data_IF_669465044934
#
_entry.id   IF_669465044934
#
_cell.length_a   1.000
_cell.length_b   1.000
_cell.length_c   1.000
_cell.angle_alpha   90.00
_cell.angle_beta   90.00
_cell.angle_gamma   90.00
#
_symmetry.space_group_name_H-M   'P 1'
#
loop_
_entity.id
_entity.type
_entity.pdbx_description
1 polymer ?
#
# COMPACT_ATOMS: atom_id res chain seq x y z
N UNK A 1 13.65 9.45 -7.43
CA UNK A 1 12.41 9.27 -7.93
C UNK A 1 11.47 9.79 -7.29
N UNK A 2 10.46 10.73 -8.18
CA UNK A 2 9.45 11.69 -7.12
C UNK A 2 8.28 11.47 -6.62
N UNK A 3 7.88 11.44 -5.28
CA UNK A 3 5.93 11.09 -5.56
C UNK A 3 5.47 12.45 -5.08
N UNK A 4 4.04 12.28 -6.00
CA UNK A 4 3.20 13.22 -5.36
C UNK A 4 2.03 12.72 -4.47
N UNK A 5 1.90 12.54 -3.37
CA UNK A 5 0.46 11.82 -2.67
C UNK A 5 -0.32 12.87 -2.31
N UNK A 6 -1.33 12.07 -2.99
CA UNK A 6 -2.64 13.15 -3.24
C UNK A 6 -3.74 12.76 -2.10
N UNK A 7 -4.58 13.35 -1.16
CA UNK A 7 -5.36 13.46 -0.29
C UNK A 7 -7.21 13.08 -1.58
N UNK A 8 -7.47 13.59 -2.33
CA UNK A 8 -8.30 13.98 -3.29
C UNK A 8 -7.75 14.48 -4.90
N UNK A 9 -7.40 12.98 -5.56
CA UNK A 9 -7.27 13.28 -7.18
C UNK A 9 -7.82 14.63 -7.85
N UNK A 10 -9.51 14.65 -7.15
CA UNK A 10 -10.29 15.61 -7.97
C UNK A 10 -10.17 16.70 -7.67
N UNK A 11 -9.58 17.55 -6.96
CA UNK A 11 -10.00 18.20 -6.34
C UNK A 11 -8.57 19.28 -6.02
N UNK A 12 -7.73 18.38 -6.46
CA UNK A 12 -5.51 18.40 -6.48
C UNK A 12 -5.07 18.47 -7.87
N UNK A 13 -4.38 19.46 -7.85
CA UNK A 13 -3.43 19.76 -9.03
C UNK A 13 -2.06 19.35 -8.87
N UNK A 14 -2.06 17.86 -9.75
CA UNK A 14 -0.24 17.59 -9.68
C UNK A 14 0.56 19.05 -10.37
N UNK A 15 1.52 18.58 -9.90
CA UNK A 15 2.80 19.17 -10.01
C UNK A 15 3.71 18.85 -11.47
N UNK A 16 4.20 19.70 -12.16
CA UNK A 16 4.38 19.17 -13.96
C UNK A 16 6.18 19.73 -13.07
N UNK A 17 6.98 18.81 -13.82
CA UNK A 17 8.52 18.64 -13.67
C UNK A 17 9.14 18.26 -14.99
N UNK A 18 10.33 19.30 -15.54
CA UNK A 18 10.73 18.53 -16.23
C UNK A 18 12.64 18.23 -16.17
N UNK A 19 13.17 17.24 -16.69
CA UNK A 19 14.05 16.83 -16.37
C UNK A 19 15.24 16.85 -17.70
N UNK A 20 16.33 17.69 -17.50
CA UNK A 20 17.20 17.66 -18.94
C UNK A 20 19.07 17.68 -18.37
N UNK A 21 19.58 17.28 -19.25
CA UNK A 21 20.84 17.48 -19.02
C UNK A 21 21.28 18.59 -18.87
N UNK A 22 22.09 18.68 -18.24
CA UNK A 22 22.60 20.53 -18.58
C UNK A 22 23.93 20.39 -19.42
N UNK A 23 24.76 19.81 -19.95
CA UNK A 23 26.24 19.56 -20.62
C UNK A 23 25.57 18.56 -21.14
N UNK A 24 24.75 18.41 -22.41
CA UNK A 24 24.20 17.19 -23.45
C UNK A 24 25.32 17.13 -24.25
N UNK A 25 26.14 15.91 -24.62
CA UNK A 25 26.76 15.04 -25.63
C UNK A 25 26.26 14.79 -27.27
N UNK A 26 27.05 14.77 -28.03
CA UNK A 26 26.16 14.45 -29.48
C UNK A 26 25.50 12.75 -28.69
N UNK A 27 24.56 12.31 -29.39
CA UNK A 27 23.91 10.99 -29.05
C UNK A 27 24.71 10.21 -29.48
N UNK A 28 24.91 9.39 -28.82
CA UNK A 28 26.12 7.74 -29.59
C UNK A 28 24.92 6.91 -30.75
N UNK A 29 25.50 6.26 -31.44
CA UNK A 29 24.77 5.17 -31.88
C UNK A 29 24.66 3.73 -30.91
N UNK A 30 23.55 3.19 -30.89
CA UNK A 30 23.29 2.36 -30.35
C UNK A 30 24.43 0.80 -30.37
N UNK A 31 25.25 1.01 -29.39
CA UNK A 31 26.24 0.03 -29.33
C UNK A 31 25.27 -1.77 -29.02
N UNK A 32 25.55 -2.54 -29.66
CA UNK A 32 25.29 -3.64 -29.63
C UNK A 32 25.61 -4.68 -28.09
N UNK A 33 26.80 -4.47 -27.97
CA UNK A 33 26.81 -5.07 -26.77
C UNK A 33 26.40 -4.62 -24.88
N UNK A 34 26.44 -3.34 -25.51
CA UNK A 34 26.11 -2.54 -24.43
C UNK A 34 24.13 -2.88 -24.10
N UNK A 35 23.63 -2.64 -24.89
CA UNK A 35 21.90 -2.81 -25.51
C UNK A 35 22.03 -4.24 -25.13
N UNK A 36 22.77 -5.18 -25.32
CA UNK A 36 22.71 -7.08 -24.65
C UNK A 36 22.73 -6.46 -23.29
N UNK A 37 23.55 -6.31 -22.71
CA UNK A 37 23.46 -6.28 -20.94
C UNK A 37 22.65 -4.90 -20.96
N UNK A 38 22.42 -3.90 -21.39
CA UNK A 38 20.88 -3.82 -20.98
C UNK A 38 19.42 -4.54 -20.43
N UNK A 39 19.54 -5.08 -22.25
CA UNK A 39 18.16 -6.38 -22.14
C UNK A 39 18.42 -7.24 -20.49
N UNK A 40 19.93 -7.95 -20.62
CA UNK A 40 19.58 -8.33 -19.32
C UNK A 40 19.91 -7.87 -18.24
N UNK A 41 19.81 -6.69 -17.91
CA UNK A 41 19.54 -6.00 -16.68
C UNK A 41 17.94 -5.84 -16.61
N UNK A 42 16.71 -5.79 -17.66
CA UNK A 42 15.65 -5.51 -17.00
C UNK A 42 15.22 -7.74 -17.06
N UNK A 43 15.55 -8.10 -17.33
CA UNK A 43 15.72 -9.77 -17.15
C UNK A 43 15.85 -10.10 -15.96
N UNK A 44 17.02 -9.15 -15.11
CA UNK A 44 17.19 -9.34 -13.51
C UNK A 44 16.51 -8.47 -12.96
N UNK A 45 16.02 -7.76 -13.49
CA UNK A 45 14.64 -7.02 -12.70
C UNK A 45 13.52 -7.53 -12.57
N UNK A 46 13.18 -8.00 -13.75
CA UNK A 46 11.60 -9.04 -13.46
C UNK A 46 11.93 -9.93 -12.27
N UNK A 47 13.15 -10.35 -12.32
CA UNK A 47 13.29 -11.94 -11.19
C UNK A 47 13.68 -11.43 -10.49
N UNK A 48 14.07 -10.22 -10.29
CA UNK A 48 14.75 -9.62 -8.60
C UNK A 48 13.46 -9.06 -8.08
N UNK A 49 12.69 -8.24 -8.64
CA UNK A 49 11.70 -7.76 -8.20
C UNK A 49 10.60 -8.54 -8.19
N UNK A 50 10.00 -9.75 -8.73
CA UNK A 50 8.79 -10.62 -8.05
C UNK A 50 9.48 -11.39 -7.11
N UNK A 51 10.72 -12.05 -6.80
CA UNK A 51 11.26 -12.37 -6.09
C UNK A 51 11.04 -12.08 -4.66
N UNK A 52 11.67 -10.95 -4.53
CA UNK A 52 11.35 -10.16 -3.57
C UNK A 52 10.18 -10.06 -2.87
N UNK A 53 8.83 -10.18 -3.76
CA UNK A 53 7.71 -9.63 -3.13
C UNK A 53 7.43 -10.92 -2.64
N UNK A 54 7.64 -12.18 -3.28
CA UNK A 54 7.53 -13.81 -2.88
C UNK A 54 7.95 -13.69 -1.46
N UNK A 55 9.47 -13.32 -1.85
CA UNK A 55 10.15 -13.41 -0.01
C UNK A 55 9.22 -12.53 1.01
N UNK A 56 8.27 -11.21 1.02
CA UNK A 56 8.17 -10.88 1.62
C UNK A 56 6.52 -11.24 2.02
N UNK A 57 5.91 -11.89 1.34
CA UNK A 57 4.41 -12.56 1.43
C UNK A 57 4.92 -13.73 2.47
N UNK A 58 5.96 -14.27 1.89
CA UNK A 58 6.88 -15.47 2.52
C UNK A 58 6.51 -14.78 4.63
N UNK A 59 7.30 -14.04 4.38
CA UNK A 59 7.76 -13.62 6.07
C UNK A 59 6.53 -13.27 6.33
N UNK A 60 5.56 -12.39 5.77
CA UNK A 60 4.06 -11.58 6.57
C UNK A 60 3.14 -12.93 6.66
N UNK A 61 3.31 -14.06 6.17
CA UNK A 61 2.67 -15.35 6.36
C UNK A 61 2.72 -15.86 8.31
N UNK A 62 3.77 -15.38 8.76
CA UNK A 62 4.07 -15.83 10.27
C UNK A 62 3.20 -14.59 11.46
N UNK A 63 2.30 -13.58 10.32
CA UNK A 63 1.58 -12.88 10.85
C UNK A 63 0.06 -12.08 10.35
N UNK A 64 -0.49 -13.71 9.03
CA UNK A 64 -1.57 -13.25 8.83
C UNK A 64 -3.09 -12.33 9.52
N UNK A 65 -3.73 -11.40 9.11
CA UNK A 65 -4.72 -10.77 9.17
C UNK A 65 -4.06 -10.15 10.76
N UNK A 66 -2.84 -9.49 10.75
CA UNK A 66 -2.62 -8.37 11.78
C UNK A 66 -1.56 -7.72 10.53
N UNK A 67 -1.46 -6.48 11.53
CA UNK A 67 -0.79 -5.36 10.92
C UNK A 67 0.82 -4.70 11.60
N UNK A 68 1.31 -5.82 12.03
CA UNK A 68 2.68 -4.71 12.78
C UNK A 68 3.49 -4.03 12.27
N UNK A 69 4.08 -2.46 12.80
CA UNK A 69 5.13 -2.13 12.40
C UNK A 69 6.03 -3.18 11.61
N UNK A 70 6.11 -3.06 10.25
CA UNK A 70 7.48 -3.70 9.58
C UNK A 70 9.02 -3.25 9.59
N UNK A 71 9.95 -4.07 9.06
CA UNK A 71 11.25 -3.85 9.32
C UNK A 71 11.46 -1.96 8.64
N UNK A 72 11.52 -0.88 9.06
CA UNK A 72 11.62 0.02 8.36
C UNK A 72 12.97 0.30 7.59
N UNK A 73 14.35 -0.17 7.91
CA UNK A 73 15.48 -0.31 7.63
C UNK A 73 15.51 -1.19 6.05
N UNK A 74 14.85 -2.28 5.93
CA UNK A 74 14.45 -3.34 5.29
C UNK A 74 13.49 -2.30 4.12
N UNK A 75 12.60 -1.91 4.40
CA UNK A 75 11.63 -0.66 3.70
C UNK A 75 12.06 -0.07 2.57
N UNK A 76 12.95 0.79 3.51
CA UNK A 76 13.85 2.00 2.59
C UNK A 76 14.99 1.25 1.55
N UNK A 77 15.43 0.22 2.37
CA UNK A 77 16.70 -0.04 1.38
C UNK A 77 15.61 -0.77 -0.19
N UNK A 78 14.49 -1.21 0.32
CA UNK A 78 13.16 -1.45 -1.07
C UNK A 78 13.16 -0.27 -1.82
N UNK A 79 13.68 1.02 -1.35
CA UNK A 79 13.54 2.06 -2.02
C UNK A 79 12.04 3.28 -1.20
N UNK A 80 12.03 2.27 -0.26
CA UNK A 80 10.58 3.70 0.62
C UNK A 80 11.18 4.94 1.19
N UNK A 81 10.26 5.55 0.96
CA UNK A 81 10.11 7.14 1.54
C UNK A 81 10.43 6.85 3.17
N UNK A 82 11.26 7.95 3.04
CA UNK A 82 12.16 7.55 4.67
C UNK A 82 10.94 9.33 5.25
N UNK A 83 10.38 9.53 4.82
CA UNK A 83 9.43 10.39 5.90
C UNK A 83 8.47 9.22 6.45
N UNK A 84 7.92 8.09 5.18
CA UNK A 84 7.08 7.23 5.86
C UNK A 84 7.17 6.13 6.80
N UNK A 85 6.36 5.92 7.99
CA UNK A 85 6.28 4.45 8.71
C UNK A 85 5.29 3.66 8.36
N UNK A 86 5.91 2.55 7.61
CA UNK A 86 5.35 1.13 7.32
C UNK A 86 4.76 0.23 8.07
N UNK A 87 3.42 0.18 7.96
CA UNK A 87 2.85 -1.32 8.84
C UNK A 87 2.57 -2.07 7.28
N UNK A 88 2.91 -3.25 7.07
CA UNK A 88 2.87 -4.33 6.22
C UNK A 88 2.67 -5.52 6.94
N UNK A 89 1.85 -6.21 5.53
CA UNK A 89 1.11 -7.60 6.39
C UNK A 89 0.24 -8.43 5.06
N UNK A 90 -0.25 -9.74 5.21
CA UNK A 90 -0.49 -10.64 4.47
C UNK A 90 -1.81 -10.60 5.27
N UNK A 91 -3.41 -10.37 4.25
CA UNK A 91 -4.61 -10.85 4.62
C UNK A 91 -4.97 -11.94 3.86
N UNK A 92 -5.65 -12.87 4.56
CA UNK A 92 -6.44 -13.51 4.34
C UNK A 92 -7.85 -13.69 4.55
N UNK A 93 -8.69 -14.08 3.68
CA UNK A 93 -10.09 -14.20 4.48
C UNK A 93 -11.19 -15.28 3.53
N UNK A 94 -11.59 -16.14 4.25
CA UNK A 94 -13.04 -17.01 3.98
C UNK A 94 -14.04 -16.00 3.08
N UNK A 95 -14.73 -16.72 2.09
CA UNK A 95 -16.13 -15.98 1.70
C UNK A 95 -16.75 -15.45 3.14
N UNK A 96 -17.03 -15.90 4.30
CA UNK A 96 -18.36 -15.64 5.02
C UNK A 96 -17.27 -14.60 6.32
N UNK A 97 -15.85 -14.22 5.50
CA UNK A 97 -14.89 -13.41 6.83
C UNK A 97 -15.14 -12.17 6.56
N UNK A 98 -15.27 -11.12 7.59
CA UNK A 98 -14.29 -10.22 7.23
C UNK A 98 -13.42 -9.87 8.45
N UNK A 99 -12.70 -8.67 7.59
CA UNK A 99 -10.94 -8.17 8.53
C UNK A 99 -11.37 -6.96 8.98
N UNK A 100 -11.43 -6.84 10.27
CA UNK A 100 -11.93 -5.08 11.25
C UNK A 100 -10.69 -4.71 11.43
N UNK A 101 -10.14 -3.58 10.90
CA UNK A 101 -8.74 -2.94 11.64
C UNK A 101 -9.06 -1.57 12.26
N UNK A 102 -9.00 -1.07 13.18
CA UNK A 102 -9.02 -0.27 14.16
C UNK A 102 -7.48 0.34 14.39
N UNK A 103 -7.75 1.58 14.07
CA UNK A 103 -6.59 2.52 14.27
C UNK A 103 -7.43 3.81 15.81
N UNK A 104 -7.10 2.96 16.82
CA UNK A 104 -7.84 3.76 17.99
C UNK A 104 -7.58 5.35 18.04
N UNK A 105 -5.73 5.67 17.83
CA UNK A 105 -5.42 7.06 18.14
C UNK A 105 -4.66 7.22 16.27
N UNK A 106 -5.82 8.84 15.75
CA UNK A 106 -4.73 8.96 14.92
C UNK A 106 -3.69 10.13 15.04
N UNK A 107 -2.07 9.97 14.84
CA UNK A 107 -1.41 10.78 15.28
C UNK A 107 -1.52 12.00 13.93
N UNK A 108 -0.64 13.18 15.14
CA UNK A 108 -0.68 14.30 13.99
C UNK A 108 0.46 13.82 13.33
N UNK A 109 0.17 13.84 12.09
CA UNK A 109 0.59 13.57 10.63
C UNK A 109 0.16 14.12 9.38
N UNK A 110 0.94 14.35 8.10
CA UNK A 110 0.77 14.70 7.01
C UNK A 110 -0.67 13.81 6.24
N UNK A 111 -0.03 12.64 5.79
CA UNK A 111 -1.27 11.82 5.27
C UNK A 111 -1.07 10.42 6.32
N UNK A 112 -2.43 9.87 5.79
CA UNK A 112 -2.08 8.27 6.38
C UNK A 112 -2.76 7.62 4.87
N UNK A 113 -2.59 6.47 4.93
CA UNK A 113 -3.30 5.76 4.03
C UNK A 113 -3.61 4.08 4.42
N UNK A 114 -4.35 3.40 4.15
CA UNK A 114 -4.87 1.80 4.17
C UNK A 114 -5.01 1.29 2.72
N UNK A 115 -3.91 0.38 2.16
CA UNK A 115 -4.74 -0.13 0.98
C UNK A 115 -4.44 -1.51 0.85
N UNK A 116 -5.13 -2.30 -0.02
CA UNK A 116 -4.67 -3.69 -0.01
C UNK A 116 -4.11 -3.84 -1.89
N UNK A 117 -3.63 -5.02 -1.67
CA UNK A 117 -2.59 -5.63 -2.61
C UNK A 117 -3.30 -6.81 -3.12
N UNK A 118 -2.88 -7.18 -4.37
CA UNK A 118 -2.74 -8.39 -4.33
C UNK A 118 -1.86 -9.41 -4.02
N UNK A 119 -1.30 -11.16 -4.41
CA UNK A 119 -0.23 -11.81 -3.58
C UNK A 119 1.07 -11.01 -4.05
N UNK A 120 1.35 -10.84 -5.32
CA UNK A 120 1.83 -9.26 -5.96
C UNK A 120 2.75 -8.22 -5.09
N UNK A 121 1.82 -7.96 -4.55
CA UNK A 121 1.94 -6.57 -3.54
C UNK A 121 1.68 -5.26 -4.77
N UNK A 122 0.97 -5.86 -5.76
CA UNK A 122 0.50 -4.62 -6.77
C UNK A 122 -1.02 -4.01 -6.05
N UNK A 123 -1.13 -3.06 -6.30
CA UNK A 123 -2.58 -2.53 -5.53
C UNK A 123 -3.51 -2.91 -6.75
N UNK A 124 -4.74 -3.92 -5.68
CA UNK A 124 -5.82 -4.22 -6.73
C UNK A 124 -6.43 -2.53 -7.16
N UNK A 125 -7.19 -2.73 -8.24
CA UNK A 125 -7.86 -2.05 -9.36
C UNK A 125 -8.15 -0.80 -8.71
N UNK A 126 -8.13 0.40 -8.29
CA UNK A 126 -8.36 1.27 -7.42
C UNK A 126 -9.12 2.27 -8.60
N UNK A 127 -9.05 2.23 -10.29
CA UNK A 127 -9.93 2.55 -10.87
C UNK A 127 -11.56 2.28 -10.66
N UNK A 128 -11.39 1.12 -10.59
CA UNK A 128 -12.72 0.35 -10.36
C UNK A 128 -13.38 0.02 -8.79
N UNK A 129 -12.76 -0.29 -8.22
CA UNK A 129 -12.74 -0.78 -6.56
C UNK A 129 -12.45 0.30 -5.81
N UNK A 130 -13.33 0.28 -4.41
CA UNK A 130 -13.02 0.91 -3.40
C UNK A 130 -12.04 -0.02 -2.78
N UNK A 131 -10.28 -0.09 -2.88
CA UNK A 131 -9.49 -0.92 -2.56
C UNK A 131 -8.43 -0.10 -1.65
N UNK A 132 -9.08 1.21 -0.89
CA UNK A 132 -7.45 2.26 -0.16
C UNK A 132 -8.87 3.15 0.42
N UNK A 133 -7.84 3.89 1.40
CA UNK A 133 -8.82 4.87 2.37
C UNK A 133 -7.40 5.45 2.58
N UNK A 134 -7.71 7.09 2.98
CA UNK A 134 -6.77 7.79 3.53
C UNK A 134 -7.17 8.82 4.36
N UNK A 135 -6.39 9.71 5.02
CA UNK A 135 -6.95 10.43 5.88
C UNK A 135 -7.96 11.34 5.04
N UNK A 136 -7.98 11.85 4.33
CA UNK A 136 -9.21 12.90 3.78
C UNK A 136 -10.52 12.10 3.15
N UNK A 137 -10.21 10.87 2.86
CA UNK A 137 -11.52 10.18 2.54
C UNK A 137 -12.15 8.64 3.45
N UNK A 138 -11.39 8.71 4.45
CA UNK A 138 -11.88 7.81 5.93
C UNK A 138 -13.17 8.97 6.39
N UNK A 139 -14.15 8.00 6.97
CA UNK A 139 -14.99 8.56 8.22
C UNK A 139 -14.58 8.10 9.25
N UNK A 140 -14.15 9.35 10.11
CA UNK A 140 -13.56 8.87 11.63
C UNK A 140 -15.05 8.34 12.83
N UNK A 141 -14.63 7.98 13.79
CA UNK A 141 -15.67 8.00 14.51
C UNK A 141 -15.32 9.12 15.83
N UNK A 142 -16.50 9.53 16.45
CA UNK A 142 -16.64 10.23 17.17
C UNK A 142 -15.88 10.80 18.21
N UNK A 143 -15.19 9.46 18.90
CA UNK A 143 -13.60 9.61 19.50
C UNK A 143 -12.41 9.98 18.27
N UNK A 144 -12.58 9.88 17.00
CA UNK A 144 -11.13 10.74 16.60
C UNK A 144 -10.80 8.91 16.25
N UNK A 145 -11.16 8.03 16.11
CA UNK A 145 -10.80 6.42 15.76
C UNK A 145 -11.35 6.12 14.47
N UNK A 146 -10.53 5.68 14.18
CA UNK A 146 -11.12 5.18 12.50
C UNK A 146 -10.88 3.48 12.70
N UNK A 147 -12.08 2.71 11.87
CA UNK A 147 -12.48 1.59 11.59
C UNK A 147 -12.10 1.30 10.11
N UNK A 148 -11.44 0.52 9.47
CA UNK A 148 -11.55 0.05 8.48
C UNK A 148 -11.88 -1.56 8.46
N UNK A 149 -12.99 -1.89 7.58
CA UNK A 149 -13.14 -3.34 7.17
C UNK A 149 -13.01 -3.73 5.67
N UNK A 150 -12.29 -5.27 5.42
CA UNK A 150 -11.89 -5.29 3.80
C UNK A 150 -13.32 -7.23 4.11
N UNK A 151 -14.25 -7.03 3.40
CA UNK A 151 -14.53 -7.68 3.11
C UNK A 151 -15.23 -8.11 1.38
N UNK A 152 -15.68 -9.34 1.16
CA UNK A 152 -16.04 -9.66 -0.18
C UNK A 152 -16.99 -9.04 -0.76
N UNK A 153 -18.25 -8.34 0.50
CA UNK A 153 -19.07 -7.70 -0.41
C UNK A 153 -19.49 -6.59 0.71
N UNK A 154 -20.49 -5.47 0.48
CA UNK A 154 -20.46 -4.36 1.29
C UNK A 154 -21.25 -4.55 2.45
N UNK A 155 -20.66 -4.40 3.80
CA UNK A 155 -21.35 -4.79 4.60
C UNK A 155 -22.13 -3.57 5.34
N UNK A 156 -22.92 -2.37 4.49
CA UNK A 156 -23.98 -2.02 4.47
C UNK A 156 -23.01 -0.18 4.83
N UNK A 157 -24.13 0.71 5.49
CA UNK A 157 -23.72 2.07 5.95
C UNK A 157 -22.93 2.03 7.06
N UNK A 158 -23.21 0.91 7.84
CA UNK A 158 -22.54 1.31 9.37
C UNK A 158 -20.70 1.14 9.36
N UNK A 159 -20.49 0.36 8.17
CA UNK A 159 -18.83 0.45 8.11
C UNK A 159 -18.55 0.98 6.58
N UNK A 160 -18.50 3.06 6.84
CA UNK A 160 -18.32 3.91 5.29
C UNK A 160 -17.01 3.33 5.20
N UNK A 161 -15.89 3.11 6.07
CA UNK A 161 -14.55 2.96 5.64
C UNK A 161 -14.22 1.12 4.89
N UNK A 162 -15.74 0.49 4.16
CA UNK A 162 -15.14 -0.62 3.93
C UNK A 162 -14.08 -0.53 2.45
N UNK A 163 -13.76 -1.60 2.02
CA UNK A 163 -13.07 -2.03 1.40
C UNK A 163 -12.94 -3.23 0.88
N UNK A 164 -13.93 -3.22 -0.53
CA UNK A 164 -13.66 -4.73 -1.33
C UNK A 164 -12.15 -5.29 -1.08
N UNK A 165 -12.80 -7.18 -1.58
CA UNK A 165 -11.47 -7.87 -1.78
C UNK A 165 -10.99 -8.01 -3.55
N UNK A 166 -12.29 -7.03 -4.29
CA UNK A 166 -12.38 -6.98 -5.85
C UNK A 166 -11.72 -8.73 -6.05
N UNK A 167 -12.82 -9.51 -5.38
CA UNK A 167 -12.96 -11.39 -5.61
C UNK A 167 -11.91 -11.81 -5.14
N UNK A 168 -10.77 -11.58 -4.76
CA UNK A 168 -9.66 -12.09 -3.88
C UNK A 168 -10.25 -12.85 -2.56
N UNK A 169 -9.16 -13.56 -2.07
CA UNK A 169 -9.11 -14.12 -0.99
C UNK A 169 -8.39 -13.80 -0.32
N UNK A 170 -6.99 -13.51 -0.78
CA UNK A 170 -5.87 -13.26 -0.16
C UNK A 170 -5.01 -12.09 -0.55
N UNK A 171 -4.05 -11.31 -0.03
CA UNK A 171 -3.02 -10.59 -1.15
C UNK A 171 -2.29 -9.62 0.52
N UNK A 172 -1.63 -8.71 -0.11
CA UNK A 172 -1.31 -7.62 0.53
C UNK A 172 -1.55 -6.82 1.37
N UNK A 173 -1.28 -5.91 2.64
CA UNK A 173 -1.86 -4.93 3.01
C UNK A 173 -1.33 -3.96 3.52
N UNK A 174 -1.72 -2.87 3.67
CA UNK A 174 -0.29 -1.54 3.71
C UNK A 174 -1.24 -0.95 4.86
N UNK A 175 -0.39 -0.51 5.64
CA UNK A 175 -0.78 0.89 5.72
C UNK A 175 0.22 2.39 6.51
N UNK A 176 0.17 3.12 6.03
CA UNK A 176 1.15 3.93 6.02
C UNK A 176 0.89 5.28 7.01
N UNK A 177 1.74 6.03 7.85
CA UNK A 177 2.01 6.93 8.56
C UNK A 177 3.10 7.70 8.16
N UNK A 178 2.22 8.60 7.36
CA UNK A 178 3.09 9.60 6.83
C UNK A 178 3.82 10.97 7.55
N UNK A 179 4.71 11.32 7.61
CA UNK A 179 5.36 12.51 8.59
C UNK A 179 4.68 12.78 10.00
N UNK A 180 4.51 11.59 10.25
CA UNK A 180 3.98 11.50 11.35
C UNK A 180 5.64 11.57 12.84
N UNK A 181 5.01 11.91 14.12
CA UNK A 181 6.04 11.62 15.11
C UNK A 181 5.92 10.84 15.57
N UNK A 182 4.87 10.23 16.21
CA UNK A 182 4.15 8.81 16.78
C UNK A 182 3.81 8.20 15.82
N UNK A 183 4.05 6.45 16.08
CA UNK A 183 3.68 5.31 15.19
C UNK A 183 2.72 4.30 15.71
N UNK A 184 1.51 5.11 16.73
CA UNK A 184 0.54 4.35 17.44
C UNK A 184 0.25 2.83 16.46
N UNK A 185 0.02 1.58 17.03
CA UNK A 185 -0.20 0.42 16.74
C UNK A 185 -1.90 0.52 16.15
N UNK A 186 -1.81 -0.16 14.98
CA UNK A 186 -3.43 -0.70 14.34
C UNK A 186 -3.83 -2.26 14.98
N UNK A 187 -5.00 -2.48 15.23
CA UNK A 187 -5.58 -3.59 15.77
C UNK A 187 -6.17 -4.09 14.92
N UNK A 188 -6.27 -5.46 14.51
CA UNK A 188 -6.61 -6.21 13.18
C UNK A 188 -7.45 -7.26 14.27
N UNK A 189 -9.01 -7.74 13.76
CA UNK A 189 -9.35 -8.54 14.38
C UNK A 189 -10.04 -9.37 12.95
N UNK A 190 -10.49 -11.00 13.18
CA UNK A 190 -11.20 -11.83 12.20
C UNK A 190 -12.81 -11.56 12.84
N UNK A 191 -14.16 -11.25 11.65
CA UNK A 191 -15.02 -11.36 11.85
C UNK A 191 -15.71 -12.43 11.40
N UNK A 192 -17.06 -12.62 11.81
CA UNK A 192 -18.12 -13.24 10.44
C UNK A 192 -18.71 -12.01 10.13
N UNK A 193 -18.65 -12.33 8.71
CA UNK A 193 -19.44 -11.20 8.10
C UNK A 193 -20.77 -11.01 8.60
N UNK A 194 -21.49 -11.84 8.81
CA UNK A 194 -22.55 -12.00 9.69
C UNK A 194 -23.11 -11.21 11.37
N UNK A 195 -21.54 -11.10 11.34
CA UNK A 195 -21.36 -9.96 12.98
C UNK A 195 -21.52 -8.56 12.78
N UNK A 196 -21.04 -7.99 11.69
CA UNK A 196 -20.94 -6.69 10.82
C UNK A 196 -22.12 -6.06 10.81
#
# INVERSE_FOLDING_TARGET
IVRQTFGDRSAEVAATYRIECTTPQPGGTLLPDEFAEQLLRSVGFVQGTSGLFVDWMQRYSSHINQLPSDDQERCQAAGGDAAIHYLQSYWKLAPDEALVITAPTIPACQTWNFQLSNYWMESLDYRRFKISVNKHTAVYNADGSVCVVVAHTDPGPRYPNWLTTAGHDQGGMLWRWVGAKEHPPVHCRLARFSEL
#
